data_IF_397469244049
#
_entry.id   IF_397469244049
#
_cell.length_a   1.000
_cell.length_b   1.000
_cell.length_c   1.000
_cell.angle_alpha   90.00
_cell.angle_beta   90.00
_cell.angle_gamma   90.00
#
_symmetry.space_group_name_H-M   'P 1'
#
loop_
_entity.id
_entity.type
_entity.pdbx_description
1 polymer ?
#
# COMPACT_ATOMS: atom_id res chain seq x y z
N UNK A 1 3.85 -9.38 -22.50
CA UNK A 1 3.01 -9.58 -21.53
C UNK A 1 3.36 -8.34 -20.00
N UNK A 2 4.50 -7.91 -20.15
CA UNK A 2 4.31 -6.76 -18.71
C UNK A 2 3.21 -5.61 -18.97
N UNK A 3 2.95 -4.95 -20.29
CA UNK A 3 1.97 -4.34 -20.93
C UNK A 3 0.51 -4.59 -20.43
N UNK A 4 0.17 -5.97 -20.62
CA UNK A 4 -1.16 -6.50 -20.38
C UNK A 4 -1.20 -6.96 -18.54
N UNK A 5 -0.32 -6.49 -17.86
CA UNK A 5 -0.39 -6.99 -16.40
C UNK A 5 -0.36 -5.30 -16.09
N UNK A 6 0.50 -4.67 -16.53
CA UNK A 6 0.21 -3.11 -15.91
C UNK A 6 -0.94 -2.58 -16.61
N UNK A 7 -1.83 -2.82 -17.65
CA UNK A 7 -2.78 -2.33 -18.01
C UNK A 7 -4.16 -2.95 -17.33
N UNK A 8 -4.10 -4.31 -16.89
CA UNK A 8 -4.77 -4.92 -15.70
C UNK A 8 -4.66 -4.58 -14.16
N UNK A 9 -3.77 -3.84 -13.87
CA UNK A 9 -3.40 -3.55 -12.55
C UNK A 9 -3.18 -2.16 -12.34
N UNK A 10 -2.92 -1.31 -13.23
CA UNK A 10 -3.01 0.14 -13.04
C UNK A 10 -3.92 0.52 -13.47
N UNK A 11 -5.61 -0.17 -14.38
CA UNK A 11 -6.51 0.62 -15.02
C UNK A 11 -7.51 0.36 -13.61
N UNK A 12 -7.24 -0.35 -12.57
CA UNK A 12 -8.35 -0.40 -11.35
C UNK A 12 -8.09 1.04 -10.80
N UNK A 13 -9.68 2.07 -11.26
CA UNK A 13 -9.32 2.92 -10.35
C UNK A 13 -9.65 2.44 -8.54
N UNK A 14 -10.75 1.42 -8.64
CA UNK A 14 -11.25 1.40 -7.06
C UNK A 14 -10.74 -0.07 -6.99
N UNK A 15 -10.28 -0.44 -5.90
CA UNK A 15 -9.89 -1.78 -5.37
C UNK A 15 -10.52 -1.99 -3.87
N UNK A 16 -11.46 -2.85 -3.56
CA UNK A 16 -11.90 -2.96 -2.13
C UNK A 16 -11.03 -3.91 -1.20
N UNK A 17 -10.53 -4.13 -0.08
CA UNK A 17 -9.72 -4.97 0.10
C UNK A 17 -10.55 -6.33 0.94
N UNK A 18 -11.07 -6.96 0.28
CA UNK A 18 -12.47 -8.01 0.33
C UNK A 18 -11.68 -8.87 1.45
N UNK A 19 -10.43 -9.04 0.47
CA UNK A 19 -9.69 -10.86 1.34
C UNK A 19 -9.27 -9.82 2.53
N UNK A 20 -9.03 -8.79 2.45
CA UNK A 20 -7.55 -8.27 4.15
C UNK A 20 -8.94 -8.23 5.35
N UNK A 21 -10.23 -7.80 4.39
CA UNK A 21 -11.41 -7.63 5.54
C UNK A 21 -11.67 -8.86 6.35
N UNK A 22 -11.59 -9.81 5.41
CA UNK A 22 -12.32 -11.22 6.03
C UNK A 22 -10.56 -12.15 7.03
N UNK A 23 -9.85 -11.86 5.61
CA UNK A 23 -8.68 -13.06 6.45
C UNK A 23 -7.28 -11.92 6.93
N UNK A 24 -7.48 -10.82 7.44
CA UNK A 24 -6.36 -9.51 7.55
C UNK A 24 -6.01 -10.81 8.78
N UNK A 25 -6.30 -10.95 9.95
CA UNK A 25 -5.87 -11.48 11.29
C UNK A 25 -5.71 -13.07 11.38
N UNK A 26 -6.00 -13.90 10.17
CA UNK A 26 -5.90 -14.91 10.07
C UNK A 26 -4.66 -15.51 8.79
N UNK A 27 -4.66 -14.98 8.28
CA UNK A 27 -3.49 -15.08 6.72
C UNK A 27 -2.60 -13.82 6.42
N UNK A 28 -1.35 -14.22 6.66
CA UNK A 28 0.19 -12.97 5.63
C UNK A 28 -0.05 -13.09 4.22
N UNK A 29 -1.23 -12.16 3.63
CA UNK A 29 -1.25 -11.92 2.69
C UNK A 29 0.34 -11.15 1.66
N UNK A 30 0.11 -11.40 0.85
CA UNK A 30 1.33 -11.22 -0.51
C UNK A 30 0.61 -10.65 -1.41
N UNK A 31 0.87 -10.06 -2.31
CA UNK A 31 -0.06 -9.75 -3.68
C UNK A 31 1.54 -10.09 -4.86
N UNK A 32 1.19 -10.72 -5.16
CA UNK A 32 1.96 -11.11 -6.96
C UNK A 32 1.25 -9.94 -7.80
N UNK A 33 2.55 -9.06 -7.64
CA UNK A 33 1.97 -8.12 -8.95
C UNK A 33 2.81 -8.69 -10.63
N UNK A 34 2.97 -9.98 -10.51
CA UNK A 34 3.59 -10.04 -11.35
C UNK A 34 4.84 -10.06 -11.75
N UNK A 35 5.96 -10.73 -11.46
CA UNK A 35 7.22 -11.15 -11.03
C UNK A 35 8.08 -9.97 -10.22
N UNK A 36 8.46 -8.93 -10.83
CA UNK A 36 9.66 -8.31 -10.36
C UNK A 36 8.93 -6.81 -10.39
N UNK A 37 9.20 -6.22 -9.03
CA UNK A 37 9.01 -5.13 -9.05
C UNK A 37 9.87 -3.96 -10.17
N UNK A 38 11.14 -4.19 -10.30
CA UNK A 38 11.84 -3.66 -11.25
C UNK A 38 11.40 -4.01 -13.26
N UNK A 39 10.38 -4.81 -12.84
CA UNK A 39 9.77 -4.88 -14.35
C UNK A 39 8.57 -3.86 -14.82
N UNK A 40 7.75 -3.19 -13.62
CA UNK A 40 7.19 -2.27 -13.88
C UNK A 40 7.42 -1.02 -13.03
N UNK A 41 8.40 -0.48 -13.19
CA UNK A 41 8.81 0.95 -12.51
C UNK A 41 7.96 2.02 -12.02
N UNK A 42 6.95 2.33 -12.91
CA UNK A 42 6.02 3.29 -12.63
C UNK A 42 4.72 2.70 -11.87
N UNK A 43 4.46 1.83 -11.88
CA UNK A 43 3.35 1.09 -10.69
C UNK A 43 4.35 1.02 -9.08
N UNK A 44 5.47 0.62 -9.49
CA UNK A 44 5.91 0.13 -7.83
C UNK A 44 5.56 1.65 -6.85
N UNK A 45 5.38 2.70 -6.75
CA UNK A 45 4.66 3.28 -6.32
C UNK A 45 3.63 3.20 -5.43
N UNK A 46 2.72 2.92 -5.87
CA UNK A 46 1.20 2.97 -6.23
C UNK A 46 1.05 1.28 -5.57
N UNK A 47 2.17 0.23 -5.49
CA UNK A 47 2.09 -1.14 -5.43
C UNK A 47 2.46 -0.84 -3.97
N UNK A 48 3.53 0.18 -3.28
CA UNK A 48 3.67 0.07 -1.58
C UNK A 48 2.70 0.74 -1.22
N UNK A 49 1.77 2.23 -2.12
CA UNK A 49 0.69 2.55 -1.29
C UNK A 49 -0.70 1.46 -1.25
N UNK A 50 -0.43 0.29 -1.85
CA UNK A 50 -1.51 -0.80 -1.54
C UNK A 50 -1.69 -1.47 -0.63
N UNK A 51 -0.18 -1.72 -0.97
CA UNK A 51 0.58 -2.64 0.52
C UNK A 51 0.46 -1.87 2.11
N UNK A 52 0.99 -0.64 1.77
CA UNK A 52 0.40 0.54 3.32
C UNK A 52 -1.22 0.02 3.60
N UNK A 53 -1.40 1.19 2.45
CA UNK A 53 -3.03 0.87 2.83
C UNK A 53 -4.15 -0.80 3.61
N UNK A 54 -3.10 -1.77 3.26
CA UNK A 54 -3.87 -3.21 3.34
C UNK A 54 -3.42 -3.53 4.35
N UNK A 55 -2.35 -2.98 4.93
CA UNK A 55 -1.30 -3.79 5.99
C UNK A 55 -0.27 -4.65 5.41
N UNK A 56 -0.21 -4.87 4.54
CA UNK A 56 -0.07 -6.29 3.45
C UNK A 56 1.82 -6.12 3.44
N UNK A 57 2.57 -6.92 3.68
CA UNK A 57 3.83 -6.84 3.61
C UNK A 57 4.25 -7.10 1.99
N UNK A 58 5.62 -6.49 1.59
CA UNK A 58 6.11 -6.25 0.23
C UNK A 58 6.44 -7.81 0.52
N UNK A 59 6.16 -7.95 -1.36
CA UNK A 59 6.98 -9.54 -2.01
C UNK A 59 8.43 -9.37 -2.49
N UNK A 60 9.07 -9.00 -2.23
CA UNK A 60 10.27 -8.70 -3.25
C UNK A 60 11.33 -10.12 -3.73
N UNK A 61 11.47 -10.08 -5.35
CA UNK A 61 12.19 -10.96 -6.02
C UNK A 61 12.97 -9.91 -7.06
N UNK A 62 14.27 -10.66 -6.00
CA UNK A 62 15.47 -9.87 -7.24
C UNK A 62 16.84 -10.75 -7.49
N UNK A 63 17.65 -10.60 -8.14
CA UNK A 63 18.56 -11.19 -8.45
C UNK A 63 19.95 -10.40 -7.89
N UNK A 64 20.95 -10.42 -8.39
CA UNK A 64 22.25 -9.63 -7.36
C UNK A 64 22.44 -8.81 -8.43
N UNK A 65 21.70 -8.30 -9.59
CA UNK A 65 21.98 -7.48 -10.77
C UNK A 65 20.94 -6.69 -10.52
N UNK A 66 19.25 -6.88 -10.32
CA UNK A 66 18.39 -6.30 -10.41
C UNK A 66 19.16 -5.53 -8.55
N UNK A 67 19.32 -6.31 -7.54
CA UNK A 67 20.05 -5.17 -6.15
C UNK A 67 20.89 -4.64 -6.38
N UNK A 68 21.55 -4.57 -7.26
CA UNK A 68 23.00 -3.82 -7.69
C UNK A 68 21.63 -2.37 -8.28
N UNK A 69 21.07 -2.55 -8.80
CA UNK A 69 20.49 -1.41 -9.61
C UNK A 69 19.95 -0.81 -8.72
N UNK A 70 18.76 -1.09 -8.32
CA UNK A 70 17.51 -1.05 -7.17
C UNK A 70 17.36 -1.06 -6.06
N UNK A 71 19.24 -1.30 -5.50
CA UNK A 71 19.08 -1.11 -3.83
C UNK A 71 18.46 -0.07 -3.32
N UNK A 72 18.26 1.34 -3.26
CA UNK A 72 17.84 2.21 -2.38
C UNK A 72 16.31 2.04 -2.91
N UNK A 73 15.62 2.11 -4.14
CA UNK A 73 14.21 1.91 -3.99
C UNK A 73 13.88 0.28 -3.31
N UNK A 74 14.74 -0.37 -3.08
CA UNK A 74 13.57 -1.87 -2.20
C UNK A 74 13.93 -1.19 -0.82
N UNK A 75 15.01 -0.73 -0.23
CA UNK A 75 15.18 -0.54 1.08
C UNK A 75 14.00 0.58 1.17
N UNK A 76 14.19 1.36 0.56
CA UNK A 76 13.02 2.61 0.72
C UNK A 76 11.56 1.88 0.81
N UNK A 77 11.03 1.18 0.05
CA UNK A 77 10.21 0.32 -0.41
C UNK A 77 9.73 -0.42 1.37
N UNK A 78 11.08 -1.23 1.83
CA UNK A 78 10.82 -2.21 3.40
C UNK A 78 10.57 -1.44 4.09
N UNK A 79 11.20 0.25 4.05
CA UNK A 79 10.93 0.93 5.69
C UNK A 79 9.80 1.42 5.43
N UNK A 80 9.14 1.77 4.45
CA UNK A 80 7.75 2.19 4.68
C UNK A 80 6.75 1.52 4.72
N UNK A 81 6.78 -0.03 4.18
CA UNK A 81 5.26 -0.80 3.41
C UNK A 81 5.83 -1.47 4.98
N UNK A 82 7.13 -2.20 5.19
CA UNK A 82 7.04 -3.24 6.34
C UNK A 82 7.12 -2.32 7.62
N UNK A 83 7.61 -0.85 8.07
CA UNK A 83 6.84 -0.89 9.08
C UNK A 83 5.44 -0.85 9.39
N UNK A 84 4.61 -0.31 8.69
CA UNK A 84 3.06 0.02 8.65
C UNK A 84 2.83 -1.60 8.83
N UNK A 85 3.24 -2.81 8.26
CA UNK A 85 2.65 -3.86 7.90
C UNK A 85 3.10 -4.68 9.72
N UNK A 86 3.81 -4.50 10.53
CA UNK A 86 4.05 -4.38 11.57
C UNK A 86 3.82 -3.71 12.26
N UNK A 87 3.28 -2.13 12.08
CA UNK A 87 2.17 -2.02 13.41
C UNK A 87 0.73 -2.85 13.38
N UNK A 88 0.21 -2.91 12.14
CA UNK A 88 -1.19 -3.68 12.42
C UNK A 88 -1.07 -5.17 12.41
N UNK A 89 0.18 -5.73 12.38
CA UNK A 89 0.81 -7.18 12.75
C UNK A 89 -0.99 -8.20 12.37
N UNK A 90 -0.64 -8.93 13.30
CA UNK A 90 -2.54 -9.24 12.85
C UNK A 90 -3.47 -9.23 13.36
N UNK A 91 -3.58 -7.56 13.38
CA UNK A 91 -5.01 -7.22 13.66
C UNK A 91 -5.90 -7.03 12.72
N UNK A 92 -7.51 -7.42 12.87
CA UNK A 92 -8.57 -7.58 12.28
C UNK A 92 -8.81 -5.97 11.73
N UNK A 93 -8.92 -5.55 9.68
CA UNK A 93 -9.46 -4.95 9.15
C UNK A 93 -10.74 -5.01 9.28
N UNK A 94 -10.98 -3.93 10.12
CA UNK A 94 -12.66 -3.43 10.56
C UNK A 94 -13.27 -2.41 10.06
N UNK A 95 -12.46 -1.89 9.07
CA UNK A 95 -13.03 -0.70 8.55
C UNK A 95 -12.08 -0.88 6.89
N UNK A 96 -12.57 -0.08 5.56
CA UNK A 96 -11.94 0.73 4.38
C UNK A 96 -13.13 1.51 3.82
N UNK A 97 -12.66 2.82 3.58
CA UNK A 97 -13.22 3.78 3.20
C UNK A 97 -12.44 4.85 2.05
N UNK A 98 -13.49 4.55 1.21
CA UNK A 98 -13.06 6.25 0.11
C UNK A 98 -13.59 7.84 0.80
N UNK A 99 -12.56 8.26 1.42
CA UNK A 99 -12.29 9.46 1.85
C UNK A 99 -12.97 10.80 0.83
N UNK A 100 -12.43 10.58 -0.87
CA UNK A 100 -12.80 11.36 -1.59
C UNK A 100 -13.83 11.03 -2.64
N UNK A 101 -14.85 11.72 -3.54
CA UNK A 101 -15.27 11.30 -4.16
C UNK A 101 -14.54 10.83 -5.40
N UNK A 102 -13.51 11.48 -5.32
CA UNK A 102 -12.96 10.41 -6.85
C UNK A 102 -11.95 9.62 -6.35
N UNK A 103 -12.03 9.06 -5.14
CA UNK A 103 -11.90 7.76 -4.16
C UNK A 103 -10.02 7.73 -4.43
N UNK A 104 -9.49 8.57 -4.52
CA UNK A 104 -8.06 8.47 -4.33
C UNK A 104 -7.37 8.78 -3.25
N UNK A 105 -8.21 9.27 -2.31
CA UNK A 105 -8.05 8.95 -0.85
C UNK A 105 -8.67 8.35 -0.50
N UNK A 106 -8.11 7.07 0.32
CA UNK A 106 -8.47 5.63 0.90
C UNK A 106 -8.00 6.10 2.25
N UNK A 107 -8.96 5.36 3.07
CA UNK A 107 -8.63 4.77 4.57
C UNK A 107 -9.08 3.19 4.92
N UNK A 108 -8.03 2.51 6.00
CA UNK A 108 -8.51 1.34 6.31
C UNK A 108 -7.96 1.53 8.30
N UNK A 109 -8.66 0.83 8.83
CA UNK A 109 -9.06 1.14 10.04
C UNK A 109 -8.96 -0.77 10.59
N UNK A 110 -7.94 -0.86 12.23
CA UNK A 110 -7.68 -2.11 12.45
C UNK A 110 -8.16 -2.02 13.62
N UNK A 111 -8.57 -3.45 14.06
CA UNK A 111 -9.12 -3.72 15.92
C UNK A 111 -8.29 -3.14 16.70
N UNK A 112 -6.74 -3.23 16.37
CA UNK A 112 -5.57 -2.52 17.35
C UNK A 112 -6.01 -1.18 17.51
N UNK A 113 -6.72 -0.20 16.94
CA UNK A 113 -6.59 1.52 16.54
C UNK A 113 -6.05 1.59 15.83
N UNK A 114 -5.54 0.96 15.19
CA UNK A 114 -4.00 1.62 13.68
C UNK A 114 -5.26 2.01 12.66
N UNK A 115 -5.07 3.43 12.65
CA UNK A 115 -5.61 3.76 11.45
C UNK A 115 -4.29 4.04 10.10
N UNK A 116 -4.83 4.02 8.58
CA UNK A 116 -3.61 4.41 7.93
C UNK A 116 -4.87 5.06 6.42
N UNK A 117 -4.42 6.47 6.38
CA UNK A 117 -4.89 6.78 5.42
C UNK A 117 -3.96 7.00 4.23
N UNK A 118 -4.31 6.77 2.70
CA UNK A 118 -3.43 6.59 1.76
C UNK A 118 -4.03 7.50 0.54
N UNK A 119 -2.90 8.88 0.22
CA UNK A 119 -3.00 9.51 -0.98
C UNK A 119 -2.69 9.12 -2.31
N UNK A 120 -3.31 8.54 -3.56
CA UNK A 120 -3.01 8.05 -3.78
C UNK A 120 -3.11 9.00 -5.72
N UNK A 121 -3.27 10.18 -5.43
CA UNK A 121 -3.52 11.71 -6.16
C UNK A 121 -2.19 12.23 -6.23
N UNK A 122 -2.37 12.75 -7.82
CA UNK A 122 -0.75 13.87 -7.43
C UNK A 122 -0.99 15.13 -6.79
N UNK A 123 -1.57 15.48 -6.00
CA UNK A 123 -2.18 16.51 -5.09
C UNK A 123 -2.14 15.98 -3.94
N UNK A 124 -1.79 17.10 -2.83
CA UNK A 124 -1.56 17.11 -1.30
C UNK A 124 -3.13 17.02 -1.14
N UNK A 125 -3.74 16.57 0.02
CA UNK A 125 -4.56 16.14 1.02
C UNK A 125 -4.35 16.89 2.00
N UNK A 126 -5.59 17.51 2.69
CA UNK A 126 -5.55 18.04 3.81
C UNK A 126 -6.81 16.72 5.03
N UNK A 127 -5.61 16.48 6.05
CA UNK A 127 -6.17 15.64 6.64
C UNK A 127 -7.19 16.35 7.52
N UNK A 128 -8.22 15.80 8.41
CA UNK A 128 -9.07 16.05 9.39
C UNK A 128 -8.13 17.16 10.64
N UNK A 129 -7.23 16.34 10.89
CA UNK A 129 -6.26 17.11 11.70
C UNK A 129 -5.41 18.28 11.48
N UNK A 130 -5.85 18.70 10.26
CA UNK A 130 -4.97 20.08 9.68
C UNK A 130 -3.73 19.26 9.20
N UNK A 131 -2.97 18.36 8.77
CA UNK A 131 -1.56 17.60 8.53
C UNK A 131 -1.76 17.50 7.02
N UNK A 132 -0.85 18.04 6.24
CA UNK A 132 -0.99 18.00 5.26
C UNK A 132 -0.79 16.42 4.15
N UNK A 133 -0.97 15.54 3.89
CA UNK A 133 -0.94 14.14 3.20
C UNK A 133 -0.36 14.53 1.85
N UNK A 134 0.84 14.28 1.46
CA UNK A 134 1.55 14.27 0.04
C UNK A 134 0.97 13.42 -1.11
N UNK A 135 1.05 13.81 -2.22
CA UNK A 135 0.90 13.05 -3.51
C UNK A 135 1.79 11.73 -2.96
N UNK A 136 0.81 10.70 -3.50
CA UNK A 136 1.52 9.08 -3.56
C UNK A 136 2.23 9.13 -1.93
N UNK A 137 1.61 9.75 -0.26
CA UNK A 137 2.14 9.73 0.59
C UNK A 137 0.93 8.97 1.66
N UNK A 138 1.28 8.68 2.55
CA UNK A 138 0.33 7.90 3.62
C UNK A 138 0.63 8.15 4.80
N UNK A 139 -0.69 8.38 5.49
CA UNK A 139 -0.39 8.35 7.46
C UNK A 139 -0.88 7.89 8.15
N UNK A 140 -0.41 7.46 9.12
CA UNK A 140 -0.41 5.76 10.21
C UNK A 140 -0.56 6.24 11.23
N UNK A 141 -1.92 6.71 11.87
CA UNK A 141 -2.02 6.62 13.22
C UNK A 141 -2.43 5.49 14.18
N UNK A 142 -1.88 5.19 15.35
CA UNK A 142 -1.94 4.00 16.13
C UNK A 142 -2.21 5.10 17.44
N UNK A 143 -3.64 4.70 17.81
CA UNK A 143 -3.90 4.66 19.18
C UNK A 143 -3.07 3.83 20.08
N UNK A 144 -2.80 4.97 21.27
CA UNK A 144 -1.54 4.23 22.39
C UNK A 144 -2.19 3.14 23.58
#
# INVERSE_FOLDING_TARGET
MPERVAKFQVGHKYRLPLWELVYHDCVVAQWYWGDYNNKLPAIWDKRDMFNILYGTPPMFMFTRQVWSQYKDRFVQSYKDVCNVARAVGYAEMTDHRFITPDRNVQQTSFANGTTITVNFSNESYRLPNGEKLKPMGYHLMAEK
#
